data_IF_231605969455
#
_entry.id   IF_231605969455
#
_cell.length_a   1.000
_cell.length_b   1.000
_cell.length_c   1.000
_cell.angle_alpha   90.00
_cell.angle_beta   90.00
_cell.angle_gamma   90.00
#
_symmetry.space_group_name_H-M   'P 1'
#
loop_
_entity.id
_entity.type
_entity.pdbx_description
1 polymer ?
#
# COMPACT_ATOMS: atom_id res chain seq x y z
N UNK A 1 10.58 2.36 -1.39
CA UNK A 1 9.81 1.58 -1.30
C UNK A 1 10.05 -0.07 -2.24
N UNK A 2 9.33 -0.79 -1.71
CA UNK A 2 9.54 -2.15 -1.75
C UNK A 2 8.70 -3.17 -2.15
N UNK A 3 8.32 -3.80 -3.52
CA UNK A 3 7.28 -4.29 -3.81
C UNK A 3 7.47 -6.06 -3.81
N UNK A 4 6.63 -6.73 -3.20
CA UNK A 4 7.15 -7.96 -2.96
C UNK A 4 5.41 -9.10 -3.50
N UNK A 5 5.94 -10.10 -4.40
CA UNK A 5 4.62 -11.12 -4.74
C UNK A 5 4.50 -12.11 -3.80
N UNK A 6 3.60 -11.81 -2.86
CA UNK A 6 2.89 -13.46 -1.71
C UNK A 6 2.25 -13.77 -2.24
N UNK A 7 2.13 -14.89 -1.95
CA UNK A 7 0.71 -16.20 -2.32
C UNK A 7 1.21 -16.75 -3.47
N UNK A 8 0.24 -17.14 -3.72
CA UNK A 8 0.38 -18.18 -4.88
C UNK A 8 -0.70 -17.58 -5.79
N UNK A 9 -1.49 -16.49 -5.38
CA UNK A 9 -2.57 -15.77 -6.53
C UNK A 9 -1.99 -14.71 -7.37
N UNK A 10 -0.70 -14.23 -6.69
CA UNK A 10 -0.22 -13.12 -7.28
C UNK A 10 -0.70 -11.85 -6.27
N UNK A 11 -0.67 -11.78 -5.26
CA UNK A 11 -1.05 -11.15 -4.44
C UNK A 11 0.35 -10.32 -4.43
N UNK A 12 0.06 -8.98 -3.60
CA UNK A 12 1.32 -7.91 -3.69
C UNK A 12 1.50 -7.37 -2.41
N UNK A 13 2.95 -6.84 -1.91
CA UNK A 13 2.43 -6.42 -0.59
C UNK A 13 3.88 -5.18 -0.61
N UNK A 14 3.61 -4.03 -0.93
CA UNK A 14 4.00 -2.96 -1.01
C UNK A 14 4.61 -2.84 0.55
N UNK A 15 6.00 -2.53 0.57
CA UNK A 15 6.91 -2.14 1.91
C UNK A 15 7.10 -0.68 1.77
N UNK A 16 6.53 -0.06 2.75
CA UNK A 16 7.06 1.32 2.49
C UNK A 16 7.89 1.66 3.79
N UNK A 17 8.85 0.86 4.21
CA UNK A 17 9.66 1.20 5.08
C UNK A 17 10.84 1.84 4.41
N UNK A 18 11.27 3.23 5.34
CA UNK A 18 12.64 4.21 5.35
C UNK A 18 11.50 5.02 4.41
N UNK A 19 10.43 5.31 3.69
CA UNK A 19 9.80 6.32 3.19
C UNK A 19 9.60 7.19 3.66
N UNK A 20 10.28 8.87 3.54
CA UNK A 20 9.83 9.85 4.53
C UNK A 20 9.22 10.74 4.05
N UNK A 21 8.43 10.86 2.50
CA UNK A 21 7.66 11.61 1.60
C UNK A 21 6.79 10.54 0.70
N UNK A 22 5.63 11.53 0.69
CA UNK A 22 4.30 10.86 -0.08
C UNK A 22 3.59 11.94 -0.63
N UNK A 23 3.13 12.19 -1.65
CA UNK A 23 2.48 13.01 -2.57
C UNK A 23 1.39 12.35 -3.21
N UNK A 24 0.51 13.03 -4.41
CA UNK A 24 -0.89 12.43 -4.51
C UNK A 24 -0.16 11.26 -5.85
N UNK A 25 1.33 11.91 -5.99
CA UNK A 25 1.71 10.70 -7.56
C UNK A 25 2.05 9.44 -7.13
N UNK A 26 2.69 9.57 -5.66
CA UNK A 26 2.55 8.21 -4.50
C UNK A 26 1.66 7.51 -4.84
N UNK A 27 0.68 8.56 -4.32
CA UNK A 27 -0.70 7.67 -3.92
C UNK A 27 -1.78 7.25 -5.33
N UNK A 28 -1.26 7.52 -6.14
CA UNK A 28 -2.21 7.21 -7.76
C UNK A 28 -1.25 6.01 -8.30
N UNK A 29 0.07 5.88 -7.46
CA UNK A 29 0.76 4.90 -8.24
C UNK A 29 0.53 3.64 -7.45
N UNK A 30 -0.07 3.86 -6.26
CA UNK A 30 -0.74 3.39 -5.25
C UNK A 30 -2.15 2.32 -5.95
N UNK A 31 -2.85 3.16 -6.55
CA UNK A 31 -4.35 3.33 -6.55
C UNK A 31 -4.09 2.10 -8.13
N UNK A 32 -2.78 2.52 -8.95
CA UNK A 32 -2.42 1.24 -10.27
C UNK A 32 -2.18 0.23 -9.83
N UNK A 33 -1.24 0.25 -8.88
CA UNK A 33 -0.92 -0.98 -8.38
C UNK A 33 -2.52 -2.08 -7.90
N UNK A 34 -3.33 -1.45 -7.21
CA UNK A 34 -4.36 -1.99 -6.74
C UNK A 34 -5.47 -2.12 -8.27
N UNK A 35 -5.21 -1.41 -8.73
CA UNK A 35 -6.45 -1.94 -9.89
C UNK A 35 -5.60 -2.90 -11.18
N UNK A 36 -4.62 -3.15 -10.95
CA UNK A 36 -3.95 -4.37 -11.57
C UNK A 36 -3.81 -5.21 -11.35
N UNK A 37 -3.91 -5.50 -9.60
CA UNK A 37 -4.09 -6.75 -8.18
C UNK A 37 -5.73 -7.07 -8.79
N UNK A 38 -6.49 -6.23 -8.59
CA UNK A 38 -7.78 -6.39 -8.75
C UNK A 38 -8.01 -7.10 -10.22
N UNK A 39 -7.89 -7.16 -11.18
CA UNK A 39 -7.90 -7.34 -12.65
C UNK A 39 -7.40 -8.89 -12.63
N UNK A 40 -6.36 -9.30 -11.72
CA UNK A 40 -5.85 -10.63 -11.39
C UNK A 40 -6.74 -11.44 -10.55
N UNK A 41 -7.36 -10.86 -9.83
CA UNK A 41 -8.27 -11.45 -8.46
C UNK A 41 -7.02 -11.90 -7.42
N UNK A 42 -6.25 -10.69 -7.70
CA UNK A 42 -5.10 -10.71 -6.04
C UNK A 42 -5.51 -9.41 -5.30
N UNK A 43 -4.86 -9.75 -4.51
CA UNK A 43 -5.15 -8.47 -3.17
C UNK A 43 -3.87 -7.40 -3.35
N UNK A 44 -3.57 -6.14 -2.65
CA UNK A 44 -2.76 -5.54 -1.71
C UNK A 44 -2.76 -5.00 -1.18
N UNK A 45 -1.40 -5.18 -0.40
CA UNK A 45 -1.18 -4.83 1.36
C UNK A 45 -0.02 -3.90 1.35
N UNK A 46 -0.18 -2.72 1.63
CA UNK A 46 1.15 -1.98 2.24
C UNK A 46 1.34 -2.25 3.41
N UNK A 47 2.77 -1.85 3.78
CA UNK A 47 2.79 -2.98 5.22
C UNK A 47 3.74 -2.05 5.76
N UNK A 48 4.49 -1.75 6.84
CA UNK A 48 5.16 -0.78 7.26
C UNK A 48 5.75 0.81 6.99
N UNK A 49 4.20 0.89 6.85
CA UNK A 49 3.51 2.59 5.88
C UNK A 49 4.18 3.67 7.09
N UNK A 50 4.93 4.39 6.87
CA UNK A 50 5.40 5.19 7.90
C UNK A 50 4.40 6.30 7.82
N UNK A 51 4.06 7.38 8.88
CA UNK A 51 2.94 8.64 9.40
C UNK A 51 2.51 9.40 8.08
N UNK A 52 3.37 9.59 7.43
CA UNK A 52 3.27 10.17 6.00
C UNK A 52 2.12 9.56 4.66
N UNK A 53 2.51 8.23 5.07
CA UNK A 53 1.84 7.19 4.07
C UNK A 53 0.48 7.13 4.74
N UNK A 54 0.02 6.61 5.86
CA UNK A 54 -1.08 6.31 7.04
C UNK A 54 -1.81 7.23 6.45
N UNK A 55 -1.31 8.71 6.81
CA UNK A 55 -1.95 10.22 6.63
C UNK A 55 -2.74 10.42 5.55
N UNK A 56 -1.83 10.49 4.64
CA UNK A 56 -2.78 10.70 3.15
C UNK A 56 -3.23 9.62 2.76
N UNK A 57 -3.04 8.07 3.09
CA UNK A 57 -4.01 7.32 2.62
C UNK A 57 -5.64 7.35 3.15
N UNK A 58 -5.48 8.04 4.48
CA UNK A 58 -6.78 8.22 5.24
C UNK A 58 -6.63 9.49 4.15
N UNK A 59 -6.91 10.83 3.79
CA UNK A 59 -6.92 11.44 3.56
C UNK A 59 -7.59 11.69 2.61
N UNK A 60 -7.18 10.59 1.37
CA UNK A 60 -7.64 10.22 0.14
C UNK A 60 -8.94 8.58 -0.18
N UNK A 61 -8.70 8.05 1.21
CA UNK A 61 -9.70 7.46 1.69
C UNK A 61 -9.43 6.22 0.54
N UNK A 62 -8.30 5.86 0.49
CA UNK A 62 -7.48 4.76 -0.01
C UNK A 62 -7.35 3.46 0.87
N UNK A 63 -7.28 3.66 1.48
CA UNK A 63 -7.43 2.87 2.71
C UNK A 63 -8.54 1.99 3.32
N UNK A 64 -9.65 2.68 2.37
CA UNK A 64 -10.83 1.40 2.43
C UNK A 64 -10.59 0.66 1.10
N UNK A 65 -9.50 0.79 0.46
CA UNK A 65 -9.56 0.01 -1.21
C UNK A 65 -8.84 -0.83 -1.16
N UNK A 66 -7.88 -1.41 -0.14
CA UNK A 66 -6.63 -2.12 0.00
C UNK A 66 -6.11 -1.75 1.86
N UNK A 67 -5.50 -3.17 2.43
CA UNK A 67 -5.02 -2.73 3.59
C UNK A 67 -3.58 -2.20 3.73
N UNK A 68 -3.48 -0.97 4.63
CA UNK A 68 -2.43 -0.27 5.00
C UNK A 68 -2.16 -0.49 6.49
N UNK A 69 -1.20 -0.60 6.74
CA UNK A 69 -0.04 -1.55 7.45
C UNK A 69 0.72 -0.66 7.82
N UNK A 70 0.46 0.05 9.48
CA UNK A 70 1.14 1.40 9.58
C UNK A 70 2.64 0.65 10.37
N UNK A 71 3.89 0.83 10.15
CA UNK A 71 5.17 0.58 10.76
C UNK A 71 4.90 0.63 12.45
N UNK A 72 4.13 1.42 12.81
CA UNK A 72 3.68 1.32 14.35
C UNK A 72 3.25 0.34 15.10
N UNK A 73 2.08 -0.24 14.43
CA UNK A 73 1.44 -1.48 14.32
C UNK A 73 1.55 -2.26 15.36
N UNK A 74 1.81 -2.23 16.19
CA UNK A 74 2.75 -3.63 17.18
C UNK A 74 1.27 -4.46 17.67
N UNK A 75 1.98 -5.37 18.18
CA UNK A 75 0.33 -6.35 18.49
C UNK A 75 0.49 -5.89 19.90
#
# INVERSE_FOLDING_TARGET
MRTRLTGMDGDVELDCAGLTFIDSAGISLFVEIYHACVDRGARLTVVNAPRCVTRLSELTGVDRLFDVRSEDAVL
#
